data_IF_952907127174
#
_entry.id   IF_952907127174
#
_cell.length_a   1.000
_cell.length_b   1.000
_cell.length_c   1.000
_cell.angle_alpha   90.00
_cell.angle_beta   90.00
_cell.angle_gamma   90.00
#
_symmetry.space_group_name_H-M   'P 1'
#
loop_
_entity.id
_entity.type
_entity.pdbx_description
1 polymer ?
#
# COMPACT_ATOMS: atom_id res chain seq x y z
N UNK A 1 60.27 39.17 15.01
CA UNK A 1 60.13 40.76 14.90
C UNK A 1 58.90 40.97 14.82
N UNK A 2 58.01 41.57 15.70
CA UNK A 2 58.15 42.73 16.77
C UNK A 2 56.19 42.08 17.53
N UNK A 3 56.10 42.11 19.05
CA UNK A 3 54.99 41.79 19.56
C UNK A 3 55.24 43.14 20.69
N UNK A 4 54.33 43.51 20.28
CA UNK A 4 53.12 44.28 21.73
C UNK A 4 52.28 44.64 22.37
N UNK A 5 52.15 43.32 23.73
CA UNK A 5 51.32 43.27 24.52
C UNK A 5 51.21 44.76 25.29
N UNK A 6 49.91 45.12 25.85
CA UNK A 6 49.84 46.01 27.31
C UNK A 6 49.04 45.11 28.07
N UNK A 7 49.14 45.32 29.18
CA UNK A 7 48.70 45.27 30.85
C UNK A 7 47.91 46.29 31.23
N UNK A 8 46.30 45.50 31.43
CA UNK A 8 46.11 45.25 33.01
C UNK A 8 46.22 46.54 33.92
N UNK A 9 44.87 47.08 34.46
CA UNK A 9 44.53 46.55 35.84
C UNK A 9 43.01 47.38 36.08
N UNK A 10 42.40 47.26 37.20
CA UNK A 10 41.03 47.04 37.56
C UNK A 10 40.94 48.31 38.45
N UNK A 11 39.33 48.87 38.28
CA UNK A 11 39.30 50.13 39.09
C UNK A 11 37.72 49.72 40.11
N UNK A 12 38.14 49.16 41.17
CA UNK A 12 36.99 49.16 42.51
C UNK A 12 35.43 49.46 42.38
N UNK A 13 34.64 48.77 43.02
CA UNK A 13 33.37 48.50 43.09
C UNK A 13 32.66 50.28 44.13
N UNK A 14 32.28 50.84 44.34
CA UNK A 14 31.70 51.48 45.28
C UNK A 14 30.12 51.58 45.32
N UNK A 15 29.93 51.72 46.71
CA UNK A 15 28.25 51.25 46.78
C UNK A 15 27.65 52.70 47.09
N UNK A 16 26.69 52.61 47.95
CA UNK A 16 24.90 53.52 47.72
C UNK A 16 24.16 53.55 46.66
N UNK A 17 22.91 53.66 47.31
CA UNK A 17 22.47 54.23 48.14
C UNK A 17 20.55 53.64 48.41
N UNK A 18 20.26 52.78 49.69
CA UNK A 18 18.91 52.25 49.62
C UNK A 18 18.19 53.36 49.71
N UNK A 19 17.02 53.11 48.68
CA UNK A 19 15.57 54.23 49.20
C UNK A 19 15.03 53.79 50.38
N UNK A 20 14.73 54.45 51.82
CA UNK A 20 14.40 53.65 52.70
C UNK A 20 12.37 53.51 52.38
N UNK A 21 12.03 51.93 53.26
CA UNK A 21 10.41 52.05 53.26
C UNK A 21 9.52 52.86 53.88
N UNK A 22 8.52 53.79 53.27
CA UNK A 22 7.62 54.12 54.51
C UNK A 22 6.44 52.92 54.47
N UNK A 23 6.55 52.50 55.82
CA UNK A 23 5.27 51.96 56.64
C UNK A 23 3.98 52.44 56.17
N UNK A 24 2.48 51.25 56.11
CA UNK A 24 1.36 51.56 56.33
C UNK A 24 0.90 52.95 55.92
N UNK A 25 -0.61 52.78 55.18
CA UNK A 25 -1.50 52.85 54.97
C UNK A 25 -2.80 52.17 54.06
N UNK A 26 -3.53 51.25 54.66
CA UNK A 26 -4.51 50.04 54.13
C UNK A 26 -5.21 51.52 53.70
N UNK A 27 -5.49 51.03 52.12
CA UNK A 27 -7.08 51.58 51.01
C UNK A 27 -6.91 50.46 50.42
N UNK A 28 -7.62 49.85 50.15
CA UNK A 28 -8.03 49.10 48.95
C UNK A 28 -9.59 50.14 48.24
N UNK A 29 -10.30 49.93 46.98
CA UNK A 29 -9.97 49.56 46.31
C UNK A 29 -9.81 49.66 44.62
N UNK A 30 -9.53 48.88 43.48
CA UNK A 30 -9.41 49.62 42.48
C UNK A 30 -8.66 48.40 41.31
N UNK A 31 -10.04 47.58 40.44
CA UNK A 31 -9.47 46.65 39.56
C UNK A 31 -8.36 47.31 38.38
N UNK A 32 -7.35 47.04 37.76
CA UNK A 32 -6.90 47.49 36.86
C UNK A 32 -6.03 46.23 36.12
N UNK A 33 -6.59 46.26 35.22
CA UNK A 33 -6.04 44.77 34.26
C UNK A 33 -4.98 44.83 33.61
N UNK A 34 -3.82 43.92 34.38
CA UNK A 34 -2.57 43.53 33.99
C UNK A 34 -2.58 42.81 32.64
N UNK A 35 -2.54 43.51 31.57
CA UNK A 35 -1.85 42.95 30.24
C UNK A 35 -0.85 42.67 29.99
N UNK A 36 -0.61 41.53 30.22
CA UNK A 36 0.35 40.52 29.83
C UNK A 36 0.81 40.46 28.72
N UNK A 37 1.90 41.69 28.24
CA UNK A 37 2.59 41.28 27.06
C UNK A 37 3.47 40.37 26.58
N UNK A 38 2.66 39.34 25.86
CA UNK A 38 3.36 38.35 25.29
C UNK A 38 3.82 38.48 23.59
N UNK A 39 5.41 38.16 23.35
CA UNK A 39 5.60 38.59 22.13
C UNK A 39 5.05 38.98 21.20
N UNK A 40 4.69 39.66 19.98
CA UNK A 40 4.15 40.51 18.97
C UNK A 40 5.17 40.18 17.83
N UNK A 41 5.40 39.05 17.14
CA UNK A 41 6.26 39.21 16.01
C UNK A 41 5.18 39.65 14.86
N UNK A 42 3.74 39.38 15.01
CA UNK A 42 2.98 40.20 14.25
C UNK A 42 2.43 41.84 14.19
N UNK A 43 2.98 42.42 13.30
CA UNK A 43 2.49 44.01 13.27
C UNK A 43 1.35 44.10 12.57
N UNK A 44 0.59 43.58 12.29
CA UNK A 44 -0.65 43.24 12.53
C UNK A 44 -1.71 43.41 13.64
N UNK A 45 -2.50 44.29 13.43
CA UNK A 45 -3.16 43.94 15.16
C UNK A 45 -4.45 43.20 14.98
N UNK A 46 -4.36 42.04 16.07
CA UNK A 46 -5.13 41.21 16.47
C UNK A 46 -6.67 41.66 15.75
N UNK A 47 -7.28 41.26 14.93
CA UNK A 47 -8.83 41.75 14.75
C UNK A 47 -9.63 41.26 15.71
N UNK A 48 -10.65 41.90 16.31
CA UNK A 48 -11.44 41.66 17.21
C UNK A 48 -12.59 41.07 17.08
N UNK A 49 -12.95 40.57 15.09
CA UNK A 49 -13.69 39.91 14.89
C UNK A 49 -13.60 39.14 13.93
N UNK A 50 -13.90 37.78 13.93
CA UNK A 50 -14.11 37.07 12.48
C UNK A 50 -13.70 38.23 11.71
N UNK A 51 -13.62 37.41 10.46
CA UNK A 51 -13.46 38.06 8.86
C UNK A 51 -15.42 36.89 8.42
N UNK A 52 -15.77 37.37 7.53
CA UNK A 52 -16.93 36.97 6.94
C UNK A 52 -16.75 35.05 6.76
N UNK A 53 -15.89 34.83 5.82
CA UNK A 53 -15.68 33.14 5.94
C UNK A 53 -15.29 32.70 6.86
N UNK A 54 -14.75 33.11 8.19
CA UNK A 54 -14.87 32.11 9.34
C UNK A 54 -15.94 32.41 10.17
N UNK A 55 -16.85 33.69 9.73
CA UNK A 55 -18.26 33.20 10.57
C UNK A 55 -19.14 31.98 9.45
N UNK A 56 -19.08 32.15 8.15
CA UNK A 56 -19.80 31.22 7.58
C UNK A 56 -19.04 29.59 7.97
N UNK A 57 -17.76 29.56 7.67
CA UNK A 57 -16.81 28.17 8.45
C UNK A 57 -18.04 27.77 9.46
N UNK A 58 -17.79 28.43 10.69
CA UNK A 58 -17.87 28.14 12.09
C UNK A 58 -19.88 28.09 11.96
N UNK A 59 -20.90 28.74 10.79
CA UNK A 59 -22.27 28.40 11.36
C UNK A 59 -21.90 27.02 10.75
N UNK A 60 -21.45 26.59 9.77
CA UNK A 60 -21.95 25.42 8.79
C UNK A 60 -20.92 24.46 10.20
N UNK A 61 -19.51 24.87 10.49
CA UNK A 61 -19.36 23.42 11.31
C UNK A 61 -20.40 23.14 12.54
N UNK A 62 -21.37 24.25 13.26
CA UNK A 62 -21.64 24.22 14.08
C UNK A 62 -23.23 23.31 13.37
N UNK A 63 -23.49 23.68 12.32
CA UNK A 63 -24.69 22.70 12.12
C UNK A 63 -23.97 21.70 10.67
N UNK A 64 -23.97 21.20 9.78
CA UNK A 64 -24.21 19.98 9.24
C UNK A 64 -22.66 19.36 9.27
N UNK A 65 -21.53 20.62 9.73
CA UNK A 65 -20.34 19.74 10.56
C UNK A 65 -20.09 19.18 11.70
N UNK A 66 -21.39 19.71 12.76
CA UNK A 66 -21.47 18.43 13.78
C UNK A 66 -21.45 17.32 13.82
N UNK A 67 -22.22 16.86 13.08
CA UNK A 67 -22.27 15.40 12.08
C UNK A 67 -20.88 14.44 11.95
N UNK A 68 -19.64 15.52 11.61
CA UNK A 68 -18.69 14.76 11.27
C UNK A 68 -17.64 14.71 12.61
N UNK A 69 -17.81 15.80 13.95
CA UNK A 69 -17.27 15.87 14.77
C UNK A 69 -16.70 14.37 15.42
N UNK A 70 -18.33 13.68 15.47
CA UNK A 70 -17.62 11.89 15.92
C UNK A 70 -17.82 11.06 15.29
N UNK A 71 -17.43 10.00 15.17
CA UNK A 71 -17.57 9.20 13.70
C UNK A 71 -19.08 8.62 14.20
N UNK A 72 -19.67 7.84 13.24
CA UNK A 72 -20.60 6.41 13.45
C UNK A 72 -20.24 5.53 13.72
N UNK A 73 -20.41 4.57 14.85
CA UNK A 73 -19.80 3.05 14.96
C UNK A 73 -20.36 2.25 13.32
N UNK A 74 -19.29 1.29 12.90
CA UNK A 74 -19.86 0.76 11.87
C UNK A 74 -20.41 1.17 10.04
N UNK A 75 -19.99 2.55 10.34
CA UNK A 75 -20.65 2.96 9.17
C UNK A 75 -19.52 4.11 8.65
N UNK A 76 -19.92 4.48 7.45
CA UNK A 76 -19.07 5.74 6.69
C UNK A 76 -19.83 6.62 7.19
N UNK A 77 -18.67 8.02 7.61
CA UNK A 77 -19.78 9.07 7.77
C UNK A 77 -19.25 10.11 6.56
N UNK A 78 -19.21 10.58 5.22
CA UNK A 78 -18.89 11.16 4.22
C UNK A 78 -19.94 12.42 4.21
N UNK A 79 -20.05 13.29 4.03
CA UNK A 79 -20.24 14.92 3.51
C UNK A 79 -21.97 15.28 3.04
N UNK A 80 -21.75 14.00 2.37
CA UNK A 80 -23.35 13.96 1.41
C UNK A 80 -23.91 12.18 1.47
N UNK A 81 -22.93 11.42 1.30
CA UNK A 81 -23.71 9.89 1.34
C UNK A 81 -22.80 8.69 2.03
N UNK A 82 -23.02 7.77 2.38
CA UNK A 82 -22.50 6.53 3.07
C UNK A 82 -21.12 6.00 2.12
N UNK A 83 -21.69 6.07 0.76
CA UNK A 83 -20.26 5.47 -0.14
C UNK A 83 -19.61 6.27 -0.72
N UNK A 84 -19.44 7.63 -0.88
CA UNK A 84 -19.06 8.48 -1.53
C UNK A 84 -18.66 9.63 -0.96
N UNK A 85 -17.34 9.64 -0.50
CA UNK A 85 -16.34 10.30 0.29
C UNK A 85 -16.40 12.00 -0.76
N UNK A 86 -15.73 11.60 -1.86
CA UNK A 86 -16.20 13.32 -2.53
C UNK A 86 -17.45 13.76 -3.72
N UNK A 87 -18.16 14.66 -3.17
CA UNK A 87 -19.53 14.50 -3.76
C UNK A 87 -19.28 14.73 -5.04
N UNK A 88 -18.59 15.74 -5.85
CA UNK A 88 -18.20 15.52 -7.16
C UNK A 88 -17.44 14.60 -8.06
N UNK A 89 -17.35 13.59 -7.55
CA UNK A 89 -16.81 12.32 -8.07
C UNK A 89 -17.50 11.01 -7.58
N UNK A 90 -18.59 11.05 -8.10
CA UNK A 90 -19.31 9.65 -8.00
C UNK A 90 -18.89 8.23 -8.52
N UNK A 91 -17.80 8.07 -9.23
CA UNK A 91 -17.08 6.97 -9.55
C UNK A 91 -16.45 6.38 -8.38
N UNK A 92 -16.01 7.18 -7.45
CA UNK A 92 -14.91 7.40 -6.50
C UNK A 92 -15.50 6.36 -5.07
N UNK A 93 -15.80 5.42 -4.81
CA UNK A 93 -16.37 4.93 -4.16
C UNK A 93 -15.78 4.31 -2.89
N UNK A 94 -15.92 4.51 -1.34
CA UNK A 94 -15.69 3.66 -0.75
C UNK A 94 -16.15 2.14 -0.65
N UNK A 95 -15.21 1.25 -0.89
CA UNK A 95 -15.40 -0.38 -0.52
C UNK A 95 -15.04 -0.81 0.41
N UNK A 96 -15.65 -1.72 0.71
CA UNK A 96 -15.61 -2.39 1.85
C UNK A 96 -14.23 -3.06 2.20
N UNK A 97 -13.68 -3.46 3.15
CA UNK A 97 -12.42 -3.41 3.88
C UNK A 97 -12.43 -4.67 4.50
N UNK A 98 -11.79 -5.62 4.92
CA UNK A 98 -12.05 -7.25 5.38
C UNK A 98 -11.57 -6.79 6.77
N UNK A 99 -12.57 -7.50 7.60
CA UNK A 99 -12.40 -7.01 9.15
C UNK A 99 -11.60 -8.16 9.60
N UNK A 100 -10.96 -7.78 10.94
CA UNK A 100 -10.14 -8.46 11.57
C UNK A 100 -10.44 -9.84 11.57
N UNK A 101 -11.81 -10.35 12.37
CA UNK A 101 -12.23 -12.04 12.16
C UNK A 101 -12.08 -12.44 10.31
N UNK A 102 -12.05 -11.21 10.05
CA UNK A 102 -11.95 -12.19 8.34
C UNK A 102 -10.71 -12.42 7.92
N UNK A 103 -9.80 -11.82 8.02
CA UNK A 103 -8.31 -11.42 8.04
C UNK A 103 -7.55 -12.67 8.92
N UNK A 104 -8.17 -12.95 10.28
CA UNK A 104 -8.06 -14.47 10.53
C UNK A 104 -8.56 -15.91 9.80
N UNK A 105 -9.37 -15.82 9.70
CA UNK A 105 -10.09 -16.91 8.99
C UNK A 105 -9.33 -17.07 7.67
N UNK A 106 -8.69 -16.37 6.57
CA UNK A 106 -8.02 -16.76 5.76
C UNK A 106 -6.96 -16.71 6.05
N UNK A 107 -6.30 -16.63 6.72
CA UNK A 107 -4.78 -16.66 7.62
C UNK A 107 -4.94 -18.04 7.66
N UNK A 108 -6.18 -18.72 8.81
CA UNK A 108 -6.18 -19.98 9.81
C UNK A 108 -6.11 -20.77 8.09
N UNK A 109 -7.29 -20.96 7.36
CA UNK A 109 -7.49 -21.92 6.22
C UNK A 109 -5.84 -22.37 5.45
N UNK A 110 -5.33 -20.95 5.04
CA UNK A 110 -3.92 -21.18 4.18
C UNK A 110 -2.57 -21.46 5.42
N UNK A 111 -3.01 -21.22 6.60
CA UNK A 111 -1.34 -22.09 7.11
C UNK A 111 -1.93 -22.94 8.29
N UNK A 112 -2.96 -22.90 8.58
CA UNK A 112 -3.58 -24.22 9.57
C UNK A 112 -4.37 -25.67 8.63
N UNK A 113 -4.81 -24.98 7.83
CA UNK A 113 -5.84 -26.25 6.82
C UNK A 113 -5.03 -26.60 5.49
N UNK A 114 -3.44 -25.57 5.35
CA UNK A 114 -2.88 -25.91 3.94
C UNK A 114 -3.71 -25.97 3.04
N UNK A 115 -4.51 -24.63 2.54
CA UNK A 115 -5.69 -25.00 1.89
C UNK A 115 -4.91 -23.96 0.36
N UNK A 116 -5.00 -24.25 -0.75
CA UNK A 116 -4.29 -23.42 -1.90
C UNK A 116 -4.36 -21.72 -2.17
N UNK A 117 -3.63 -20.72 -1.99
CA UNK A 117 -4.32 -19.34 -2.17
C UNK A 117 -5.30 -18.87 -2.87
N UNK A 118 -5.00 -19.77 -4.26
CA UNK A 118 -6.21 -19.93 -5.29
C UNK A 118 -7.48 -20.78 -5.08
N UNK A 119 -7.73 -21.65 -3.98
CA UNK A 119 -8.85 -22.10 -3.51
C UNK A 119 -9.16 -20.99 -2.37
N UNK A 120 -8.62 -20.29 -1.40
CA UNK A 120 -9.27 -19.52 -0.56
C UNK A 120 -9.93 -18.26 -0.94
N UNK A 121 -9.37 -17.84 -2.44
CA UNK A 121 -9.22 -16.85 -3.47
C UNK A 121 -10.82 -16.97 -3.85
N UNK A 122 -11.29 -18.38 -4.67
CA UNK A 122 -12.54 -18.49 -5.34
C UNK A 122 -13.57 -18.33 -4.18
N UNK A 123 -13.00 -19.55 -2.48
CA UNK A 123 -14.24 -19.42 -1.77
C UNK A 123 -14.90 -17.71 -1.44
N UNK A 124 -13.69 -17.05 -0.62
CA UNK A 124 -14.37 -15.98 -0.14
C UNK A 124 -14.23 -14.49 -0.95
N UNK A 125 -14.28 -14.76 -2.89
CA UNK A 125 -14.03 -14.13 -3.44
C UNK A 125 -12.77 -12.99 -3.67
N UNK A 126 -11.55 -12.85 -3.16
CA UNK A 126 -10.69 -12.25 -2.60
C UNK A 126 -9.98 -12.51 -3.96
N UNK A 127 -9.00 -11.53 -4.33
CA UNK A 127 -7.94 -11.52 -4.93
C UNK A 127 -7.06 -11.50 -4.45
N UNK A 128 -6.57 -12.83 -5.25
CA UNK A 128 -5.04 -13.81 -4.65
C UNK A 128 -4.00 -12.83 -4.23
N UNK A 129 -3.96 -11.46 -5.11
CA UNK A 129 -2.85 -10.45 -4.52
C UNK A 129 -3.07 -9.91 -3.36
N UNK A 130 -4.54 -9.63 -2.53
CA UNK A 130 -4.76 -9.14 -1.56
C UNK A 130 -4.64 -11.17 -0.47
N UNK A 131 -4.84 -11.73 -0.55
CA UNK A 131 -5.04 -12.66 0.44
C UNK A 131 -3.23 -12.88 0.60
N UNK A 132 -2.26 -13.13 -0.38
CA UNK A 132 -1.01 -12.84 0.25
C UNK A 132 -0.53 -11.81 0.84
N UNK A 133 -1.42 -10.78 0.50
CA UNK A 133 -1.23 -9.68 1.43
C UNK A 133 -1.42 -9.24 2.78
N UNK A 134 -3.01 -10.17 2.84
CA UNK A 134 -3.77 -10.59 4.30
C UNK A 134 -2.53 -11.66 5.03
N UNK A 135 -2.19 -13.03 4.41
CA UNK A 135 -0.84 -13.87 5.55
C UNK A 135 0.11 -12.70 5.75
N UNK A 136 0.89 -12.27 4.69
CA UNK A 136 1.86 -11.31 4.98
C UNK A 136 2.04 -10.15 6.47
N UNK A 137 1.05 -9.73 6.29
CA UNK A 137 0.61 -9.10 7.33
C UNK A 137 0.13 -9.83 8.66
N UNK A 138 -0.77 -10.72 8.88
CA UNK A 138 -0.89 -11.53 9.90
C UNK A 138 0.40 -12.32 10.82
N UNK A 139 1.47 -12.77 9.55
CA UNK A 139 2.18 -13.20 10.02
C UNK A 139 3.57 -12.27 10.56
N UNK A 140 3.49 -11.19 10.22
CA UNK A 140 3.78 -10.26 10.79
C UNK A 140 3.30 -9.59 12.49
N UNK A 141 2.19 -9.67 12.93
CA UNK A 141 1.16 -9.29 13.72
C UNK A 141 1.83 -10.66 14.70
N UNK A 142 1.49 -11.68 14.37
CA UNK A 142 2.34 -12.70 15.27
C UNK A 142 3.82 -12.72 15.89
N UNK A 143 4.36 -12.16 14.70
CA UNK A 143 5.42 -12.24 15.05
C UNK A 143 5.93 -11.11 16.70
N UNK A 144 4.97 -10.02 16.13
CA UNK A 144 4.91 -9.22 17.16
C UNK A 144 3.99 -9.30 18.37
N UNK A 145 3.30 -10.17 18.36
CA UNK A 145 2.55 -10.86 19.83
C UNK A 145 3.58 -11.79 20.10
N UNK A 146 4.03 -12.42 19.48
CA UNK A 146 5.48 -13.04 19.93
C UNK A 146 6.27 -12.35 20.52
N UNK A 147 7.08 -11.64 20.39
CA UNK A 147 8.08 -10.51 20.58
C UNK A 147 7.19 -9.52 21.38
N UNK A 148 5.96 -9.86 21.79
CA UNK A 148 5.29 -9.12 23.16
C UNK A 148 5.65 -7.50 23.07
N UNK A 149 5.29 -6.99 21.62
CA UNK A 149 5.41 -5.28 20.93
C UNK A 149 3.81 -5.53 21.08
N UNK A 150 3.66 -3.99 21.79
CA UNK A 150 2.47 -3.40 21.95
C UNK A 150 1.87 -3.10 20.70
N UNK A 151 0.42 -3.41 20.49
CA UNK A 151 -0.68 -3.36 19.21
C UNK A 151 -0.93 -2.64 19.40
N UNK A 152 -1.52 -1.26 18.32
CA UNK A 152 -2.01 -0.62 18.69
C UNK A 152 -3.59 -0.56 18.22
N UNK A 153 -4.23 -1.45 19.02
CA UNK A 153 -5.46 -2.08 19.03
C UNK A 153 -6.73 -0.74 19.44
N UNK A 154 -6.70 0.44 20.01
CA UNK A 154 -7.78 1.41 20.23
C UNK A 154 -7.42 2.41 18.63
N UNK A 155 -6.47 2.44 17.82
CA UNK A 155 -6.67 2.95 17.07
C UNK A 155 -7.12 2.28 15.96
N UNK A 156 -6.62 0.81 15.43
CA UNK A 156 -7.30 -0.24 14.87
C UNK A 156 -8.78 -0.02 14.72
N UNK A 157 -9.35 -0.13 15.75
CA UNK A 157 -11.25 -0.53 16.31
C UNK A 157 -11.47 0.99 15.73
N UNK A 158 -10.71 2.05 16.44
CA UNK A 158 -11.67 2.94 15.64
C UNK A 158 -11.61 3.39 14.53
N UNK A 159 -10.62 3.21 13.29
CA UNK A 159 -10.16 3.51 11.92
C UNK A 159 -11.44 1.86 11.19
N UNK A 160 -11.16 1.26 11.98
CA UNK A 160 -12.03 -0.30 11.44
C UNK A 160 -13.77 0.28 11.28
N UNK A 161 -14.45 0.88 12.67
CA UNK A 161 -15.37 1.17 12.96
C UNK A 161 -15.73 2.43 11.65
N UNK A 162 -14.74 3.42 11.07
CA UNK A 162 -15.23 4.36 10.50
C UNK A 162 -15.07 3.65 8.74
N UNK A 163 -14.97 2.74 8.47
CA UNK A 163 -15.34 2.31 7.15
C UNK A 163 -16.26 0.99 7.20
N UNK A 164 -16.54 0.55 6.06
CA UNK A 164 -17.60 -0.33 5.39
C UNK A 164 -16.92 -1.41 5.87
N UNK A 165 -17.12 -2.64 6.37
CA UNK A 165 -16.31 -3.77 6.98
C UNK A 165 -16.84 -4.82 6.76
N UNK A 166 -16.49 -6.18 5.78
CA UNK A 166 -16.72 -7.59 5.34
C UNK A 166 -16.55 -8.64 6.17
N UNK A 167 -17.02 -9.20 6.56
CA UNK A 167 -16.87 -10.40 7.55
C UNK A 167 -17.26 -11.86 6.74
N UNK A 168 -16.82 -12.77 7.14
CA UNK A 168 -17.15 -14.49 6.28
C UNK A 168 -16.96 -14.81 7.52
N UNK A 169 -18.59 -15.76 7.05
CA UNK A 169 -18.39 -17.16 8.34
C UNK A 169 -18.22 -17.57 7.76
N UNK A 170 -17.96 -19.10 8.51
CA UNK A 170 -17.62 -20.30 8.26
C UNK A 170 -18.25 -21.46 7.81
N UNK A 171 -19.50 -21.22 8.51
CA UNK A 171 -20.41 -22.10 7.49
C UNK A 171 -21.75 -21.55 6.82
N UNK A 172 -21.56 -20.64 6.31
CA UNK A 172 -22.64 -20.08 5.65
C UNK A 172 -21.94 -19.91 4.28
N UNK A 173 -22.52 -19.94 2.55
CA UNK A 173 -21.94 -19.45 1.54
C UNK A 173 -21.55 -17.98 1.49
N UNK A 174 -20.06 -17.49 1.61
CA UNK A 174 -20.65 -15.87 2.00
C UNK A 174 -20.51 -14.99 0.07
N UNK A 175 -20.93 -14.09 0.27
CA UNK A 175 -21.15 -13.12 -1.22
C UNK A 175 -19.66 -12.78 -1.23
N UNK A 176 -19.34 -12.85 -2.56
CA UNK A 176 -18.07 -12.25 -3.15
C UNK A 176 -17.40 -11.12 -2.75
N UNK A 177 -16.39 -11.04 -2.16
CA UNK A 177 -15.53 -9.67 -1.67
C UNK A 177 -15.45 -8.60 -2.55
N UNK A 178 -14.68 -8.84 -4.11
CA UNK A 178 -14.44 -8.45 -4.56
C UNK A 178 -14.28 -9.30 -6.23
N UNK A 179 -14.50 -8.52 -7.72
CA UNK A 179 -14.31 -9.31 -8.54
C UNK A 179 -12.64 -9.91 -8.56
N UNK A 180 -12.64 -11.15 -8.92
CA UNK A 180 -11.58 -12.05 -9.26
C UNK A 180 -10.69 -12.50 -10.62
N UNK A 181 -11.55 -12.28 -11.46
CA UNK A 181 -11.23 -12.35 -12.57
C UNK A 181 -11.49 -11.52 -13.39
N UNK A 182 -10.98 -9.83 -13.01
CA UNK A 182 -10.22 -9.10 -13.43
C UNK A 182 -9.11 -9.40 -14.53
N UNK A 183 -9.25 -8.68 -15.76
CA UNK A 183 -8.42 -8.82 -16.95
C UNK A 183 -7.74 -7.89 -17.30
N UNK A 184 -6.38 -7.42 -17.13
CA UNK A 184 -5.63 -6.32 -17.14
C UNK A 184 -5.94 -6.17 -19.00
N UNK A 185 -6.07 -5.08 -19.26
CA UNK A 185 -6.56 -4.21 -20.63
C UNK A 185 -5.20 -4.58 -21.33
N UNK A 186 -4.65 -5.27 -22.66
CA UNK A 186 -3.43 -5.29 -22.91
C UNK A 186 -3.27 -4.25 -24.14
N UNK A 187 -2.54 -3.41 -24.04
CA UNK A 187 -2.12 -2.49 -25.73
C UNK A 187 -2.93 -3.11 -27.11
N UNK A 188 -2.18 -4.23 -27.28
CA UNK A 188 -3.17 -4.84 -28.36
C UNK A 188 -4.26 -5.29 -28.31
N UNK A 189 -5.05 -5.63 -27.41
CA UNK A 189 -6.51 -5.45 -27.68
C UNK A 189 -7.35 -4.37 -27.61
N UNK A 190 -6.74 -2.75 -27.41
CA UNK A 190 -7.25 -1.20 -27.17
C UNK A 190 -7.48 -1.86 -28.86
N UNK A 191 -7.40 -1.93 -30.46
CA UNK A 191 -7.08 -1.66 -31.01
C UNK A 191 -8.58 -2.22 -31.63
N UNK A 192 -9.53 -0.89 -32.76
CA UNK A 192 -10.92 -1.44 -33.46
C UNK A 192 -10.36 -2.17 -34.39
N UNK A 193 -10.34 -3.72 -34.27
CA UNK A 193 -10.61 -4.66 -35.64
C UNK A 193 -11.69 -5.41 -36.17
N UNK A 194 -12.32 -5.33 -37.54
CA UNK A 194 -13.27 -6.01 -37.97
C UNK A 194 -12.83 -6.68 -38.75
N UNK A 195 -12.21 -7.54 -37.79
CA UNK A 195 -11.37 -8.94 -39.16
C UNK A 195 -12.40 -9.64 -40.44
N UNK A 196 -12.55 -9.30 -41.62
CA UNK A 196 -13.14 -10.38 -42.60
C UNK A 196 -12.99 -11.87 -42.28
N UNK A 197 -13.90 -12.42 -42.42
CA UNK A 197 -13.46 -14.41 -42.08
C UNK A 197 -14.63 -14.97 -43.33
N UNK A 198 -14.61 -15.99 -43.82
CA UNK A 198 -15.76 -16.38 -44.09
C UNK A 198 -16.89 -16.63 -43.56
N UNK A 199 -18.10 -16.64 -44.22
CA UNK A 199 -19.64 -16.48 -43.54
C UNK A 199 -20.27 -17.88 -42.55
N UNK A 200 -19.52 -19.10 -43.18
CA UNK A 200 -19.95 -19.98 -41.88
C UNK A 200 -18.48 -20.33 -41.19
N UNK A 201 -17.91 -19.39 -40.90
CA UNK A 201 -16.45 -19.74 -40.10
C UNK A 201 -17.00 -19.53 -38.35
N UNK A 202 -16.98 -20.30 -38.05
CA UNK A 202 -16.91 -20.48 -36.26
C UNK A 202 -15.24 -19.64 -35.76
N UNK A 203 -16.18 -18.12 -34.93
CA UNK A 203 -14.99 -17.43 -34.44
C UNK A 203 -14.58 -17.45 -33.01
N UNK A 204 -13.78 -18.45 -33.28
CA UNK A 204 -13.63 -18.22 -31.42
C UNK A 204 -12.78 -17.44 -30.29
N UNK A 205 -12.67 -17.39 -29.20
CA UNK A 205 -11.86 -16.91 -28.37
C UNK A 205 -10.15 -16.85 -28.63
N UNK A 206 -9.47 -17.65 -28.89
CA UNK A 206 -8.67 -18.17 -29.52
C UNK A 206 -8.58 -17.73 -30.69
N UNK A 207 -9.17 -17.38 -31.44
CA UNK A 207 -9.10 -16.75 -32.77
C UNK A 207 -9.30 -15.12 -33.24
N UNK A 208 -9.84 -14.55 -32.16
CA UNK A 208 -10.21 -13.12 -31.77
C UNK A 208 -8.56 -12.91 -31.51
N UNK A 209 -8.24 -13.60 -30.50
CA UNK A 209 -6.70 -13.17 -29.45
C UNK A 209 -5.83 -13.32 -30.49
N UNK A 210 -5.69 -14.44 -31.34
CA UNK A 210 -4.63 -14.21 -32.37
C UNK A 210 -4.82 -13.13 -33.95
N UNK A 211 -6.24 -13.02 -34.17
CA UNK A 211 -6.86 -11.49 -34.60
C UNK A 211 -5.88 -10.08 -34.39
N UNK A 212 -5.88 -10.23 -32.82
CA UNK A 212 -5.14 -8.62 -32.17
C UNK A 212 -3.65 -8.97 -32.34
N UNK A 213 -2.72 -10.34 -32.00
CA UNK A 213 -1.79 -10.28 -31.98
C UNK A 213 -0.87 -11.62 -32.01
N UNK A 214 -0.14 -12.45 -32.69
CA UNK A 214 0.18 -13.95 -33.04
C UNK A 214 0.72 -14.79 -31.54
N UNK A 215 1.47 -13.62 -30.76
CA UNK A 215 1.50 -14.31 -29.42
C UNK A 215 0.35 -13.84 -28.11
N UNK A 216 -0.77 -13.31 -28.46
CA UNK A 216 -1.87 -13.18 -27.42
C UNK A 216 -2.17 -14.22 -27.08
N UNK A 217 -2.64 -14.04 -25.97
CA UNK A 217 -3.05 -14.89 -25.23
C UNK A 217 -4.72 -15.06 -25.23
N UNK A 218 -5.36 -15.91 -25.50
CA UNK A 218 -7.40 -15.54 -25.17
C UNK A 218 -7.44 -15.37 -23.63
N UNK A 219 -8.48 -14.94 -23.11
CA UNK A 219 -8.64 -14.14 -21.76
C UNK A 219 -9.15 -15.37 -20.95
N UNK A 220 -9.66 -16.69 -21.61
CA UNK A 220 -9.45 -17.88 -20.57
C UNK A 220 -8.17 -18.03 -20.15
N UNK A 221 -6.97 -18.13 -20.52
CA UNK A 221 -5.89 -18.42 -20.18
C UNK A 221 -4.99 -17.07 -19.43
N UNK A 222 -5.92 -15.86 -19.57
CA UNK A 222 -4.88 -15.03 -18.73
C UNK A 222 -5.81 -14.75 -17.86
N UNK A 223 -7.02 -15.30 -17.43
CA UNK A 223 -7.31 -15.00 -15.46
C UNK A 223 -6.58 -15.66 -14.53
N UNK A 224 -6.74 -15.33 -13.54
CA UNK A 224 -5.50 -15.77 -12.36
C UNK A 224 -6.62 -16.68 -12.07
N UNK A 225 -7.29 -17.58 -12.17
CA UNK A 225 -8.16 -18.53 -11.72
C UNK A 225 -8.61 -19.21 -13.13
N UNK A 226 -7.80 -19.77 -14.01
CA UNK A 226 -8.00 -20.97 -15.29
C UNK A 226 -8.94 -21.99 -14.41
N UNK A 227 -8.36 -22.58 -13.27
CA UNK A 227 -9.04 -24.01 -13.16
C UNK A 227 -10.95 -23.43 -12.55
N UNK A 228 -11.14 -22.36 -12.27
CA UNK A 228 -12.69 -22.16 -12.63
C UNK A 228 -13.45 -22.43 -13.41
N UNK A 229 -12.58 -22.05 -14.87
CA UNK A 229 -13.32 -22.08 -16.11
C UNK A 229 -13.23 -23.90 -16.61
N UNK A 230 -12.37 -24.88 -15.90
CA UNK A 230 -12.71 -26.15 -15.73
C UNK A 230 -13.39 -26.77 -15.12
N UNK A 231 -13.64 -26.16 -13.83
CA UNK A 231 -14.72 -26.61 -13.09
C UNK A 231 -16.18 -26.17 -13.30
N UNK A 232 -16.54 -25.43 -14.06
CA UNK A 232 -17.80 -24.50 -15.02
C UNK A 232 -17.94 -25.28 -15.91
N UNK A 233 -16.86 -25.83 -16.71
CA UNK A 233 -17.15 -26.94 -18.10
C UNK A 233 -16.91 -28.31 -17.70
N UNK A 234 -17.14 -28.69 -16.19
CA UNK A 234 -17.05 -30.08 -15.63
C UNK A 234 -19.02 -29.57 -15.18
N UNK A 235 -19.21 -29.13 -14.98
CA UNK A 235 -20.47 -29.12 -14.48
C UNK A 235 -21.34 -28.95 -15.46
N UNK A 236 -21.06 -27.86 -16.53
CA UNK A 236 -21.72 -28.43 -17.75
C UNK A 236 -21.93 -29.72 -18.36
N UNK A 237 -20.84 -30.21 -18.46
CA UNK A 237 -20.56 -31.77 -18.83
C UNK A 237 -21.60 -32.44 -17.76
N UNK A 238 -21.80 -32.34 -16.64
CA UNK A 238 -22.74 -32.97 -16.07
C UNK A 238 -22.36 -33.64 -14.41
N UNK A 239 -21.50 -33.31 -14.08
CA UNK A 239 -20.56 -33.63 -13.10
C UNK A 239 -21.38 -32.76 -11.89
N UNK A 240 -21.04 -33.68 -11.00
CA UNK A 240 -22.06 -33.26 -9.39
C UNK A 240 -21.15 -31.95 -9.13
N UNK A 241 -21.60 -30.48 -8.47
CA UNK A 241 -21.02 -29.68 -8.33
C UNK A 241 -19.39 -30.05 -7.51
N UNK A 242 -19.89 -30.92 -6.30
CA UNK A 242 -19.21 -31.19 -5.43
C UNK A 242 -17.69 -32.19 -5.94
N UNK A 243 -18.08 -32.92 -6.81
CA UNK A 243 -16.78 -33.59 -7.34
C UNK A 243 -16.08 -32.72 -8.31
N UNK A 244 -17.06 -31.62 -8.89
CA UNK A 244 -16.00 -30.28 -9.41
C UNK A 244 -15.12 -29.40 -8.68
N UNK A 245 -16.27 -29.84 -7.46
CA UNK A 245 -15.22 -28.97 -6.41
C UNK A 245 -13.93 -29.37 -5.88
N UNK A 246 -14.03 -30.42 -5.98
CA UNK A 246 -12.85 -30.92 -5.20
C UNK A 246 -11.84 -31.23 -6.18
N UNK A 247 -12.04 -31.71 -7.57
CA UNK A 247 -11.01 -31.63 -8.74
C UNK A 247 -10.40 -30.05 -8.65
N UNK A 248 -11.03 -28.88 -8.51
CA UNK A 248 -10.71 -27.57 -8.93
C UNK A 248 -9.91 -27.26 -7.36
N UNK A 249 -10.13 -28.06 -6.48
CA UNK A 249 -8.56 -27.70 -5.17
C UNK A 249 -7.83 -28.83 -5.41
N UNK A 250 -7.73 -29.75 -6.08
CA UNK A 250 -6.70 -30.64 -6.36
C UNK A 250 -5.91 -29.90 -7.49
N UNK A 251 -6.41 -29.39 -8.59
CA UNK A 251 -5.85 -28.48 -9.90
C UNK A 251 -4.96 -27.45 -9.50
N UNK A 252 -5.91 -26.62 -8.22
CA UNK A 252 -5.32 -25.34 -8.08
C UNK A 252 -4.41 -25.79 -6.97
N UNK A 253 -4.41 -27.13 -6.11
CA UNK A 253 -2.58 -27.04 -5.36
C UNK A 253 -1.88 -27.80 -6.00
N UNK A 254 -1.96 -28.20 -7.38
CA UNK A 254 -1.01 -28.96 -8.09
C UNK A 254 -0.56 -27.80 -8.47
N UNK A 255 -1.16 -26.79 -9.00
CA UNK A 255 -0.69 -25.29 -9.98
C UNK A 255 -0.08 -24.61 -8.91
N UNK A 256 0.22 -24.67 -8.00
CA UNK A 256 0.77 -23.66 -6.33
C UNK A 256 2.18 -24.82 -6.48
N UNK A 257 1.60 -26.36 -6.73
CA UNK A 257 2.69 -27.13 -5.96
C UNK A 257 4.14 -26.72 -7.48
N UNK A 258 3.59 -26.76 -8.60
CA UNK A 258 4.27 -26.40 -9.68
C UNK A 258 4.90 -25.31 -9.56
N UNK A 259 4.15 -24.11 -9.36
CA UNK A 259 4.92 -23.13 -9.24
C UNK A 259 6.26 -23.35 -8.22
N UNK A 260 6.47 -23.36 -7.06
CA UNK A 260 6.52 -23.86 -5.95
C UNK A 260 8.21 -24.53 -6.88
N UNK A 261 7.85 -25.51 -7.39
CA UNK A 261 8.98 -26.72 -7.76
C UNK A 261 9.81 -25.71 -8.91
N UNK A 262 9.17 -24.98 -9.56
CA UNK A 262 10.05 -23.50 -10.22
C UNK A 262 10.86 -22.51 -10.02
N UNK A 263 9.99 -22.09 -8.83
CA UNK A 263 10.66 -21.10 -7.91
C UNK A 263 11.60 -21.93 -7.07
N UNK A 264 11.82 -22.99 -6.30
CA UNK A 264 12.93 -23.69 -5.96
C UNK A 264 14.18 -23.96 -6.91
N UNK A 265 13.57 -24.48 -8.08
CA UNK A 265 14.68 -24.89 -9.20
C UNK A 265 15.52 -23.26 -9.40
N UNK A 266 14.55 -22.15 -9.43
CA UNK A 266 15.24 -21.12 -10.25
C UNK A 266 16.01 -20.81 -8.87
N UNK A 267 16.00 -20.92 -7.57
CA UNK A 267 17.12 -20.33 -6.36
C UNK A 267 17.95 -21.46 -6.60
N UNK A 268 17.82 -22.87 -6.81
CA UNK A 268 18.91 -23.66 -6.64
C UNK A 268 19.93 -23.62 -7.93
N UNK A 269 19.48 -23.39 -9.09
CA UNK A 269 20.42 -23.18 -10.42
C UNK A 269 20.92 -21.36 -10.08
N UNK A 270 20.09 -20.24 -9.59
CA UNK A 270 21.14 -19.59 -8.76
C UNK A 270 22.26 -19.74 -8.23
N UNK A 271 22.10 -20.46 -7.12
CA UNK A 271 23.14 -21.03 -6.32
C UNK A 271 24.55 -22.00 -6.88
N UNK A 272 23.74 -22.62 -7.71
CA UNK A 272 25.09 -23.01 -8.53
C UNK A 272 25.85 -22.75 -8.92
N UNK A 273 25.14 -21.59 -10.03
CA UNK A 273 26.15 -20.00 -10.88
C UNK A 273 26.84 -19.49 -9.90
N UNK A 274 26.87 -19.50 -8.50
CA UNK A 274 27.40 -18.73 -7.55
C UNK A 274 28.40 -19.52 -6.37
N UNK A 275 29.66 -19.17 -6.37
CA UNK A 275 30.84 -19.47 -5.91
C UNK A 275 30.86 -18.55 -4.14
N UNK A 276 30.78 -19.23 -3.27
CA UNK A 276 30.74 -18.18 -2.28
C UNK A 276 32.28 -18.41 -1.77
N UNK A 277 33.02 -17.63 -1.31
CA UNK A 277 34.43 -17.17 -0.77
C UNK A 277 34.22 -16.76 0.53
N UNK A 278 34.87 -17.71 1.40
CA UNK A 278 34.51 -16.71 2.90
C UNK A 278 36.26 -16.39 3.20
N UNK A 279 35.85 -14.92 3.43
CA UNK A 279 37.05 -14.10 4.36
C UNK A 279 36.91 -14.06 5.33
N UNK A 280 38.01 -13.93 6.55
CA UNK A 280 37.57 -13.25 7.85
C UNK A 280 36.61 -12.24 7.82
N UNK A 281 36.90 -11.25 7.22
CA UNK A 281 35.82 -10.21 7.45
C UNK A 281 34.17 -10.37 6.46
N UNK A 282 34.27 -10.96 4.91
CA UNK A 282 33.58 -10.87 4.16
C UNK A 282 33.42 -12.06 3.64
N UNK A 283 32.45 -12.28 3.06
CA UNK A 283 31.87 -13.74 1.67
C UNK A 283 31.81 -13.01 0.50
N UNK A 284 32.97 -12.96 -0.04
CA UNK A 284 32.78 -12.80 -1.36
C UNK A 284 31.91 -13.73 -2.11
N UNK A 285 30.90 -13.28 -3.08
CA UNK A 285 29.82 -14.33 -4.08
C UNK A 285 30.33 -13.75 -5.52
N UNK A 286 30.83 -14.83 -6.10
CA UNK A 286 30.86 -14.92 -7.28
C UNK A 286 30.20 -15.44 -7.99
N UNK A 287 29.21 -14.67 -8.92
CA UNK A 287 28.53 -14.86 -9.93
C UNK A 287 28.73 -15.18 -11.09
N UNK A 288 28.89 -16.45 -11.76
CA UNK A 288 28.97 -17.04 -12.94
C UNK A 288 28.42 -15.68 -14.23
N UNK A 289 29.01 -15.45 -15.25
CA UNK A 289 27.52 -14.96 -16.15
C UNK A 289 28.38 -15.38 -18.08
N UNK A 290 27.80 -15.44 -18.80
CA UNK A 290 28.04 -15.64 -20.32
C UNK A 290 28.24 -14.56 -21.03
N UNK A 291 29.48 -14.54 -21.24
CA UNK A 291 30.20 -12.97 -21.75
C UNK A 291 29.87 -12.67 -23.00
N UNK A 292 29.62 -13.62 -23.56
CA UNK A 292 28.91 -13.92 -24.83
C UNK A 292 27.52 -13.42 -25.42
N UNK A 293 26.87 -13.33 -24.22
CA UNK A 293 25.61 -13.00 -24.46
C UNK A 293 25.34 -11.14 -24.44
N UNK A 294 25.74 -10.45 -25.47
CA UNK A 294 26.13 -8.88 -25.94
C UNK A 294 25.08 -8.95 -26.80
N UNK A 295 24.13 -9.75 -27.54
CA UNK A 295 23.88 -9.14 -28.61
C UNK A 295 24.52 -8.98 -30.20
N UNK A 296 24.62 -8.89 -30.89
CA UNK A 296 24.93 -9.24 -32.35
C UNK A 296 25.71 -7.62 -32.53
N UNK A 297 24.95 -6.57 -32.27
CA UNK A 297 25.93 -5.14 -31.63
C UNK A 297 26.86 -4.90 -30.61
N UNK A 298 26.60 -6.37 -29.92
CA UNK A 298 26.95 -5.31 -28.24
C UNK A 298 26.07 -4.55 -27.61
N UNK A 299 24.55 -4.66 -28.09
CA UNK A 299 23.69 -3.97 -26.92
C UNK A 299 22.76 -4.84 -26.79
N UNK A 300 22.71 -5.28 -25.67
CA UNK A 300 21.58 -6.28 -25.03
C UNK A 300 21.12 -5.48 -23.97
N UNK A 301 20.29 -5.60 -23.48
CA UNK A 301 19.03 -5.22 -21.76
C UNK A 301 19.95 -6.07 -20.53
N UNK A 302 20.02 -7.19 -21.00
CA UNK A 302 20.34 -7.78 -19.54
C UNK A 302 21.97 -8.36 -20.19
N UNK A 303 22.91 -7.83 -21.01
CA UNK A 303 24.06 -7.66 -20.74
C UNK A 303 24.74 -7.17 -19.09
N UNK A 304 25.74 -8.26 -18.89
CA UNK A 304 26.42 -7.69 -17.07
C UNK A 304 27.28 -6.84 -18.18
N UNK A 305 27.82 -4.97 -17.09
CA UNK A 305 28.87 -4.80 -17.16
C UNK A 305 28.31 -2.99 -17.06
N UNK A 306 29.24 -2.35 -17.25
CA UNK A 306 29.50 -0.98 -17.29
C UNK A 306 29.62 -0.68 -18.93
N UNK A 307 28.54 0.19 -20.00
CA UNK A 307 28.53 0.37 -21.31
C UNK A 307 29.47 1.18 -21.85
N UNK A 308 30.46 0.71 -22.72
CA UNK A 308 30.86 2.21 -23.12
C UNK A 308 30.35 2.96 -24.08
N UNK A 309 30.76 4.35 -24.16
CA UNK A 309 30.29 5.15 -25.28
C UNK A 309 28.69 5.61 -24.80
N UNK A 310 28.18 5.71 -23.43
CA UNK A 310 27.12 5.83 -23.07
C UNK A 310 27.71 7.49 -22.00
N UNK A 311 27.66 8.91 -22.03
CA UNK A 311 28.02 9.76 -21.28
C UNK A 311 26.59 9.62 -20.08
N UNK A 312 27.26 10.17 -18.98
CA UNK A 312 26.38 10.08 -17.62
C UNK A 312 25.49 11.23 -17.86
N UNK A 313 24.03 10.22 -17.90
CA UNK A 313 22.25 11.04 -17.77
C UNK A 313 22.29 11.80 -16.47
N UNK A 314 23.01 12.52 -15.43
CA UNK A 314 23.03 12.81 -14.25
C UNK A 314 22.53 14.06 -14.34
N UNK A 315 22.67 15.13 -15.72
CA UNK A 315 21.78 16.09 -15.96
C UNK A 315 20.48 16.07 -15.99
N UNK A 316 20.67 14.71 -16.95
CA UNK A 316 19.40 14.64 -17.82
C UNK A 316 17.81 14.86 -17.43
N UNK A 317 16.76 15.84 -17.26
CA UNK A 317 15.32 16.06 -16.95
C UNK A 317 15.05 14.64 -16.70
N UNK A 318 14.69 14.37 -15.61
CA UNK A 318 13.97 12.85 -14.86
C UNK A 318 14.22 11.99 -14.87
N UNK A 319 15.75 12.13 -14.90
CA UNK A 319 16.61 11.06 -14.41
C UNK A 319 16.56 10.44 -13.24
N UNK A 320 15.60 9.05 -12.53
CA UNK A 320 15.96 8.51 -11.35
C UNK A 320 16.87 8.25 -10.64
N UNK A 321 17.25 8.83 -9.67
CA UNK A 321 18.40 8.58 -8.67
C UNK A 321 18.01 8.15 -7.24
N UNK A 322 17.06 7.57 -6.93
CA UNK A 322 16.28 6.62 -5.94
C UNK A 322 16.14 5.34 -6.38
N UNK A 323 16.59 4.25 -5.27
CA UNK A 323 16.18 3.16 -5.50
C UNK A 323 14.59 2.46 -5.89
N UNK A 324 14.80 1.75 -7.21
CA UNK A 324 13.35 1.53 -8.05
C UNK A 324 12.94 -0.04 -7.59
N UNK A 325 13.89 -0.96 -6.36
CA UNK A 325 13.42 -1.54 -6.39
C UNK A 325 13.98 -1.61 -4.70
N UNK A 326 13.71 -2.52 -3.96
CA UNK A 326 13.93 -3.02 -2.48
C UNK A 326 13.87 -4.29 -2.38
N UNK A 327 14.81 -5.42 -2.76
CA UNK A 327 14.82 -6.74 -2.40
C UNK A 327 14.22 -7.09 -0.76
#
# INVERSE_FOLDING_TARGET
>A
MQSRTLSTTPVALSALARPTRPECLVARPGRLLQCAATASFSTTASREVYTKSRRDFFDWMKRKGKDLKHHKPGETNYIMSKYQPFPFNPLFRSQSVLSDGAREIIWEKIMKHGESIKAVSAEFGVDIRRVAAVVRLKEVEKDWEAKKKPLARPYARAVLDMLPTKNFSKDMQNTPFEPINELHVHPYTMQQIFWPTSESRQFTREDAAKAFHHTMLSADKRVPHPELIQMEREIAEGKSPYEASENFKKAAMESEAKAAARAMQKTIIAEKYTTRVKSPRFEFRFRQVNAELVGAKGKARNAVGWKYGAPSYDRAKGQIKIPTSVP
#
